data_IF_462772570372
#
_entry.id   IF_462772570372
#
_cell.length_a   1.000
_cell.length_b   1.000
_cell.length_c   1.000
_cell.angle_alpha   90.00
_cell.angle_beta   90.00
_cell.angle_gamma   90.00
#
_symmetry.space_group_name_H-M   'P 1'
#
loop_
_entity.id
_entity.type
_entity.pdbx_description
1 polymer ?
#
# COMPACT_ATOMS: atom_id res chain seq x y z
N UNK A 1 -31.33 -12.28 -0.33
CA UNK A 1 -30.59 -13.12 0.74
C UNK A 1 -29.20 -11.82 1.10
N UNK A 2 -29.22 -11.77 2.46
CA UNK A 2 -28.70 -11.00 2.90
C UNK A 2 -27.06 -11.31 2.79
N UNK A 3 -25.60 -10.59 1.96
CA UNK A 3 -24.65 -11.27 1.95
C UNK A 3 -24.47 -11.14 3.30
N UNK A 4 -22.60 -12.08 3.35
CA UNK A 4 -22.52 -12.41 4.56
C UNK A 4 -21.59 -11.52 4.46
N UNK A 5 -21.04 -10.93 5.70
CA UNK A 5 -20.39 -9.31 6.30
C UNK A 5 -18.83 -10.65 7.03
N UNK A 6 -17.83 -9.32 6.86
CA UNK A 6 -16.59 -10.06 7.69
C UNK A 6 -16.85 -9.70 8.93
N UNK A 7 -17.16 -10.46 10.26
CA UNK A 7 -16.63 -10.19 11.56
C UNK A 7 -16.07 -9.30 12.30
N UNK A 8 -17.28 -8.48 13.30
CA UNK A 8 -16.19 -7.40 13.51
C UNK A 8 -16.25 -7.82 15.65
N UNK A 9 -15.14 -8.52 15.58
CA UNK A 9 -14.58 -9.29 16.78
C UNK A 9 -14.43 -8.41 18.03
N UNK A 10 -13.61 -7.37 17.73
CA UNK A 10 -12.78 -6.29 18.74
C UNK A 10 -14.25 -5.26 19.04
N UNK A 11 -13.70 -4.78 20.74
CA UNK A 11 -14.66 -3.43 20.70
C UNK A 11 -14.04 -2.27 20.05
N UNK A 12 -14.98 -1.03 19.54
CA UNK A 12 -14.64 0.02 18.76
C UNK A 12 -14.63 0.97 20.08
N UNK A 13 -13.54 1.54 20.31
CA UNK A 13 -13.59 2.99 21.06
C UNK A 13 -14.33 4.07 19.76
N UNK A 14 -14.79 5.16 20.31
CA UNK A 14 -15.43 5.98 19.37
C UNK A 14 -13.88 7.17 19.04
N UNK A 15 -13.45 7.11 18.50
CA UNK A 15 -12.70 7.83 17.76
C UNK A 15 -13.01 9.58 17.23
N UNK A 16 -11.67 10.28 16.81
CA UNK A 16 -12.26 11.59 16.39
C UNK A 16 -10.89 12.34 15.20
N UNK A 17 -11.52 12.85 14.69
CA UNK A 17 -10.39 13.87 13.68
C UNK A 17 -9.56 14.61 14.30
N UNK A 18 -8.23 14.19 14.80
CA UNK A 18 -7.05 14.88 15.51
C UNK A 18 -6.81 16.25 15.06
N UNK A 19 -6.80 17.47 15.16
CA UNK A 19 -6.17 18.41 14.79
C UNK A 19 -5.09 19.51 15.83
N UNK A 20 -4.45 20.38 15.05
CA UNK A 20 -3.35 21.44 15.60
C UNK A 20 -2.44 20.64 16.08
N UNK A 21 -1.90 20.65 17.35
CA UNK A 21 -0.49 19.91 17.75
C UNK A 21 -0.50 18.61 17.51
N UNK A 22 -1.78 17.96 17.54
CA UNK A 22 -1.99 16.14 17.92
C UNK A 22 -1.63 15.79 16.72
N UNK A 23 -2.05 16.51 15.69
CA UNK A 23 -1.41 15.97 13.91
C UNK A 23 -1.02 17.73 12.81
N UNK A 24 0.33 17.65 14.20
CA UNK A 24 1.38 18.65 13.35
C UNK A 24 2.01 18.15 11.94
N UNK A 25 2.27 17.05 11.79
CA UNK A 25 2.59 16.39 9.97
C UNK A 25 1.57 16.35 9.44
N UNK A 26 0.09 16.44 9.77
CA UNK A 26 -1.07 16.46 8.67
C UNK A 26 -1.00 14.87 8.72
N UNK A 27 -0.78 14.11 9.41
CA UNK A 27 -0.50 12.17 9.07
C UNK A 27 -1.51 11.75 9.38
N UNK A 28 -2.38 12.25 10.72
CA UNK A 28 -3.86 11.49 10.72
C UNK A 28 -5.12 11.75 10.66
N UNK A 29 -5.67 11.12 9.91
CA UNK A 29 -6.62 11.21 9.61
C UNK A 29 -8.12 10.82 10.33
N UNK A 30 -7.51 10.28 11.50
CA UNK A 30 -8.69 9.51 12.42
C UNK A 30 -7.52 8.73 13.25
N UNK A 31 -7.75 9.14 14.93
CA UNK A 31 -7.58 8.77 15.94
C UNK A 31 -8.46 7.78 16.99
N UNK A 32 -8.00 6.39 16.86
CA UNK A 32 -8.86 5.80 17.85
C UNK A 32 -8.16 5.08 18.92
N UNK A 33 -8.52 3.86 19.55
CA UNK A 33 -7.81 3.06 20.21
C UNK A 33 -8.83 1.40 19.56
N UNK A 34 -8.46 0.27 19.39
CA UNK A 34 -8.94 -0.51 18.94
C UNK A 34 -7.93 -1.66 19.43
N UNK A 35 -8.15 -2.14 20.81
CA UNK A 35 -7.57 -3.18 21.29
C UNK A 35 -7.49 -4.82 20.89
N UNK A 36 -6.62 -5.38 20.06
CA UNK A 36 -6.53 -6.80 19.93
C UNK A 36 -6.82 -7.81 20.99
N UNK A 37 -6.10 -9.03 20.67
CA UNK A 37 -6.05 -9.86 22.00
C UNK A 37 -5.23 -9.49 22.79
N UNK A 38 -5.27 -10.50 24.00
CA UNK A 38 -4.46 -9.75 25.37
C UNK A 38 -3.03 -10.57 25.25
N UNK A 39 -3.07 -11.95 24.14
CA UNK A 39 -1.73 -12.10 23.83
C UNK A 39 -1.60 -12.88 22.25
N UNK A 40 -0.48 -12.47 21.83
CA UNK A 40 -0.18 -12.76 20.71
C UNK A 40 1.32 -12.19 20.01
N UNK A 41 1.61 -12.04 18.94
CA UNK A 41 3.06 -12.10 18.37
C UNK A 41 3.11 -10.27 18.05
N UNK A 42 1.86 -9.67 18.25
CA UNK A 42 2.27 -8.11 18.14
C UNK A 42 1.78 -7.60 19.26
N UNK A 43 1.41 -8.22 20.84
CA UNK A 43 0.92 -7.92 21.93
C UNK A 43 1.79 -6.75 22.33
N UNK A 44 1.39 -5.94 23.01
CA UNK A 44 2.34 -4.24 22.68
C UNK A 44 2.48 -3.85 21.65
N UNK A 45 2.68 -3.59 20.93
CA UNK A 45 2.51 -3.31 19.27
C UNK A 45 1.31 -1.88 18.72
N UNK A 46 1.50 -0.93 18.70
CA UNK A 46 1.14 0.12 18.43
C UNK A 46 0.59 0.05 16.97
N UNK A 47 -0.31 -0.05 16.06
CA UNK A 47 -0.24 -0.24 15.16
C UNK A 47 -1.06 0.89 14.08
N UNK A 48 -0.64 1.32 12.82
CA UNK A 48 -1.63 2.61 12.76
C UNK A 48 -1.99 1.82 10.79
N UNK A 49 -3.18 2.25 10.37
CA UNK A 49 -3.70 1.29 9.02
C UNK A 49 -4.16 3.38 7.82
N UNK A 50 -2.81 2.42 6.79
CA UNK A 50 -3.44 3.54 5.96
C UNK A 50 -5.08 3.61 5.27
N UNK A 51 -5.65 5.23 5.24
CA UNK A 51 -7.20 5.31 5.04
C UNK A 51 -7.21 4.90 3.45
N UNK A 52 -6.81 4.01 3.00
CA UNK A 52 -7.54 3.38 2.11
C UNK A 52 -8.31 1.48 2.54
N UNK A 53 -7.91 1.42 3.83
CA UNK A 53 -7.51 0.04 4.22
C UNK A 53 -9.03 0.07 5.63
N UNK A 54 -10.26 -0.88 5.27
CA UNK A 54 -11.34 -0.54 6.22
C UNK A 54 -10.70 -1.11 7.52
N UNK A 55 -11.31 -0.01 8.45
CA UNK A 55 -11.13 -0.76 9.92
C UNK A 55 -12.95 -0.36 10.48
N UNK A 56 -13.65 -1.57 10.57
CA UNK A 56 -15.25 -0.83 11.25
C UNK A 56 -15.42 -0.10 12.17
N UNK A 57 -16.28 0.41 11.79
CA UNK A 57 -17.01 1.70 12.73
C UNK A 57 -16.24 2.82 12.41
N UNK A 58 -15.08 3.17 11.51
CA UNK A 58 -14.02 4.31 11.44
C UNK A 58 -14.27 4.49 9.91
N UNK A 59 -14.54 6.52 10.22
CA UNK A 59 -14.42 6.69 9.15
C UNK A 59 -12.77 6.01 7.62
N UNK A 60 -13.26 6.28 6.74
CA UNK A 60 -12.58 6.25 5.60
C UNK A 60 -12.26 6.76 4.29
N UNK A 61 -11.44 7.81 4.22
CA UNK A 61 -11.70 8.91 3.00
C UNK A 61 -10.71 8.29 1.67
N UNK A 62 -10.23 7.42 1.87
CA UNK A 62 -9.37 7.28 0.97
C UNK A 62 -8.60 8.25 0.12
N UNK A 63 -8.30 9.10 1.23
CA UNK A 63 -7.79 10.44 1.03
C UNK A 63 -8.37 11.60 0.32
N UNK A 64 -9.41 11.45 -0.19
CA UNK A 64 -10.31 11.51 -1.20
C UNK A 64 -11.63 12.61 -0.33
N UNK A 65 -12.08 13.48 -0.49
CA UNK A 65 -13.41 14.32 -0.41
C UNK A 65 -14.63 13.81 -0.38
N UNK A 66 -14.74 12.99 -1.97
CA UNK A 66 -15.41 11.76 -1.88
C UNK A 66 -16.12 11.04 -1.24
N UNK A 67 -15.55 10.47 -0.99
CA UNK A 67 -15.50 9.75 0.73
C UNK A 67 -16.03 9.96 1.82
N UNK A 68 -16.07 11.46 1.85
CA UNK A 68 -16.52 12.26 2.96
C UNK A 68 -17.89 11.58 3.64
N UNK A 69 -17.88 11.30 5.10
CA UNK A 69 -18.94 10.69 5.78
C UNK A 69 -19.32 9.13 5.30
N UNK A 70 -18.35 8.58 4.81
CA UNK A 70 -18.32 6.95 4.85
C UNK A 70 -17.19 6.62 5.95
N UNK A 71 -18.17 5.59 6.75
CA UNK A 71 -17.90 4.74 7.26
C UNK A 71 -17.48 3.07 7.51
N UNK A 72 -16.51 2.34 7.21
CA UNK A 72 -16.17 0.97 7.13
C UNK A 72 -17.35 0.79 7.88
N UNK A 73 -17.77 -0.52 7.53
CA UNK A 73 -18.50 -1.54 7.92
C UNK A 73 -18.14 -2.89 8.54
N UNK A 74 -16.91 -2.90 8.26
CA UNK A 74 -16.23 -4.38 8.25
C UNK A 74 -14.77 -4.11 8.39
N UNK A 75 -14.07 -4.91 9.16
CA UNK A 75 -12.33 -4.97 9.38
C UNK A 75 -11.94 -5.45 7.64
N UNK A 76 -10.87 -4.41 7.21
CA UNK A 76 -10.16 -5.70 6.58
C UNK A 76 -9.09 -6.99 6.95
N UNK A 77 -8.84 -7.94 6.07
CA UNK A 77 -8.11 -9.25 6.54
C UNK A 77 -7.28 -8.81 7.44
N UNK A 78 -6.02 -7.72 6.74
CA UNK A 78 -5.09 -7.33 7.38
C UNK A 78 -5.51 -6.81 9.01
N UNK A 79 -6.69 -6.11 9.48
CA UNK A 79 -6.79 -5.69 10.50
C UNK A 79 -7.09 -6.60 11.31
N UNK A 80 -8.02 -7.71 10.71
CA UNK A 80 -8.20 -8.95 11.82
C UNK A 80 -7.08 -9.14 12.26
N UNK A 81 -6.10 -9.81 11.61
CA UNK A 81 -5.13 -10.52 11.69
C UNK A 81 -4.33 -9.52 12.92
N UNK A 82 -3.63 -8.45 12.72
CA UNK A 82 -3.42 -7.48 13.56
C UNK A 82 -3.47 -8.10 14.79
N UNK A 83 -5.09 -7.36 14.94
CA UNK A 83 -5.97 -7.75 16.61
C UNK A 83 -5.60 -9.06 16.84
N UNK A 84 -5.79 -10.22 16.09
CA UNK A 84 -5.98 -11.26 16.51
C UNK A 84 -4.55 -12.01 17.26
N UNK A 85 -3.70 -11.33 16.69
CA UNK A 85 -2.15 -10.89 17.09
C UNK A 85 -1.77 -10.65 18.06
N UNK A 86 -3.26 -9.30 18.68
CA UNK A 86 -2.35 -8.68 20.18
C UNK A 86 -2.27 -7.50 19.87
N UNK A 87 -2.04 -7.18 18.15
CA UNK A 87 -1.76 -5.76 18.28
C UNK A 87 -2.71 -4.86 18.68
N UNK A 88 -2.54 -3.43 19.11
CA UNK A 88 -3.32 -2.16 19.03
C UNK A 88 -3.78 -1.58 17.98
N UNK A 89 -4.81 -1.11 16.89
CA UNK A 89 -5.12 -0.05 16.06
C UNK A 89 -5.31 1.19 16.63
N UNK A 90 -4.31 1.89 16.04
CA UNK A 90 -4.43 3.48 16.95
C UNK A 90 -5.10 4.64 15.88
N UNK A 91 -5.63 3.95 15.09
CA UNK A 91 -6.21 5.12 13.89
C UNK A 91 -5.69 4.81 12.69
N UNK A 92 -6.31 5.49 11.90
CA UNK A 92 -5.99 6.00 10.10
C UNK A 92 -4.94 6.97 10.17
N UNK A 93 -4.35 6.53 8.70
CA UNK A 93 -3.11 7.57 8.65
C UNK A 93 -3.28 7.95 7.33
N UNK A 94 -3.29 9.51 7.17
CA UNK A 94 -3.77 9.93 5.71
C UNK A 94 -2.85 9.32 4.22
N UNK A 95 -3.95 8.80 3.20
CA UNK A 95 -2.75 9.13 2.31
C UNK A 95 -3.52 9.90 1.11
N UNK A 96 -2.54 9.84 0.68
CA UNK A 96 -2.74 10.54 -1.42
C UNK A 96 -4.23 10.43 -1.66
N UNK A 97 -4.73 11.61 -2.63
CA UNK A 97 -5.79 11.05 -2.85
C UNK A 97 -6.09 9.77 -4.29
N UNK A 98 -7.17 8.86 -3.44
CA UNK A 98 -7.12 7.65 -4.62
C UNK A 98 -6.24 6.81 -4.07
N UNK A 99 -4.98 7.10 -3.42
CA UNK A 99 -3.64 6.25 -3.47
C UNK A 99 -2.97 6.80 -4.81
N UNK A 100 -3.27 7.70 -5.65
CA UNK A 100 -2.59 7.95 -7.37
C UNK A 100 -1.93 9.11 -6.93
N UNK A 101 -1.00 8.79 -6.09
CA UNK A 101 0.29 10.16 -6.28
C UNK A 101 1.96 9.16 -5.48
N UNK A 102 2.99 9.76 -5.81
CA UNK A 102 3.78 9.28 -5.18
C UNK A 102 4.30 10.57 -4.31
N UNK A 103 4.50 11.62 -3.49
CA UNK A 103 4.04 12.85 -3.32
C UNK A 103 3.41 12.31 -1.81
N UNK A 104 3.07 13.73 -1.27
CA UNK A 104 2.10 13.75 0.34
C UNK A 104 1.56 15.45 0.17
N UNK A 105 0.87 15.68 -1.11
CA UNK A 105 0.38 16.81 -1.22
C UNK A 105 -0.98 16.75 -1.72
N UNK A 106 -1.82 15.64 -2.13
CA UNK A 106 -3.26 15.53 -2.89
C UNK A 106 -4.14 15.01 -2.21
N UNK A 107 -3.78 14.91 -0.60
CA UNK A 107 -5.00 14.08 -0.04
C UNK A 107 -5.82 15.51 0.60
N UNK A 108 -6.72 15.19 0.52
CA UNK A 108 -8.08 16.12 0.82
C UNK A 108 -7.83 16.76 2.17
N UNK A 109 -7.48 16.29 3.14
CA UNK A 109 -7.10 16.67 4.61
C UNK A 109 -5.67 17.44 4.47
N UNK A 110 -5.02 18.01 3.34
CA UNK A 110 -4.05 18.47 3.27
C UNK A 110 -2.87 17.97 3.03
N UNK A 111 -1.27 18.42 2.96
CA UNK A 111 -0.08 18.17 2.81
C UNK A 111 0.34 17.33 4.11
N UNK A 112 0.93 15.94 3.95
CA UNK A 112 2.09 15.37 5.09
C UNK A 112 2.64 15.72 4.73
N UNK A 113 3.61 16.22 5.98
CA UNK A 113 4.91 17.15 6.16
C UNK A 113 6.07 16.27 6.90
N UNK A 114 7.23 16.01 6.66
CA UNK A 114 8.19 15.20 6.79
C UNK A 114 8.60 14.74 8.23
N UNK A 115 8.30 14.49 9.04
CA UNK A 115 9.11 14.76 10.70
C UNK A 115 10.44 14.61 10.98
N UNK A 116 11.19 14.43 9.59
CA UNK A 116 13.06 14.82 9.54
C UNK A 116 13.11 16.34 9.30
N UNK A 117 12.34 16.99 8.78
CA UNK A 117 12.49 18.09 7.68
C UNK A 117 10.97 18.34 7.12
N UNK A 118 10.14 19.26 7.88
CA UNK A 118 8.58 19.59 7.26
C UNK A 118 9.02 20.24 6.17
N UNK A 119 9.80 20.59 5.73
CA UNK A 119 9.79 21.45 4.14
C UNK A 119 10.08 20.45 3.47
N UNK A 120 10.29 19.30 3.31
CA UNK A 120 9.84 18.43 2.42
C UNK A 120 8.82 17.51 2.78
N UNK A 121 8.36 16.56 1.55
CA UNK A 121 7.39 15.26 1.56
C UNK A 121 8.19 14.19 2.24
N UNK A 122 6.52 13.64 2.72
CA UNK A 122 6.97 11.98 3.14
C UNK A 122 7.42 11.46 2.27
N UNK A 123 6.73 11.45 0.82
CA UNK A 123 6.74 10.52 -0.59
C UNK A 123 5.42 9.84 0.08
N UNK A 124 4.44 9.18 -0.84
CA UNK A 124 3.52 8.60 -1.11
C UNK A 124 3.38 7.27 -1.79
N UNK A 125 1.87 6.46 -1.79
CA UNK A 125 0.70 7.21 -1.25
C UNK A 125 0.31 6.82 0.20
N UNK A 126 1.37 6.44 0.65
CA UNK A 126 1.18 5.79 2.19
C UNK A 126 1.85 6.96 3.10
N UNK A 127 1.94 8.28 2.72
CA UNK A 127 2.35 9.45 3.43
C UNK A 127 2.27 9.40 5.16
N UNK A 128 1.37 9.19 5.81
CA UNK A 128 0.64 9.59 6.75
C UNK A 128 1.60 8.64 7.52
N UNK A 129 1.46 7.00 6.95
CA UNK A 129 1.83 5.76 7.90
C UNK A 129 3.80 6.38 8.00
N UNK A 130 4.05 6.58 6.71
CA UNK A 130 5.70 6.66 7.28
C UNK A 130 5.85 8.37 8.53
N UNK A 131 5.08 8.93 8.35
CA UNK A 131 5.62 10.09 9.02
C UNK A 131 5.26 9.68 10.50
N UNK A 132 4.30 8.72 10.83
CA UNK A 132 3.82 8.60 12.24
C UNK A 132 5.01 7.31 12.86
N UNK A 133 5.46 6.53 11.71
CA UNK A 133 6.45 5.66 12.17
C UNK A 133 7.63 7.06 13.00
N UNK A 134 8.12 7.71 11.61
CA UNK A 134 9.40 8.56 11.67
C UNK A 134 9.12 9.67 13.13
N UNK A 135 7.75 10.27 13.32
CA UNK A 135 7.46 10.73 14.51
C UNK A 135 7.62 10.15 16.14
N UNK A 136 7.81 8.32 15.63
CA UNK A 136 7.67 7.73 17.03
C UNK A 136 6.19 7.68 17.40
N UNK A 137 4.66 7.80 17.40
CA UNK A 137 3.98 7.86 17.38
C UNK A 137 3.19 6.34 17.33
N UNK A 138 3.69 5.35 16.23
CA UNK A 138 3.61 4.10 16.14
C UNK A 138 4.69 3.30 15.93
N UNK A 139 4.59 1.72 16.08
CA UNK A 139 5.77 1.27 15.94
C UNK A 139 5.70 0.51 14.58
N UNK A 140 4.68 0.66 14.24
CA UNK A 140 4.04 -0.50 13.06
C UNK A 140 3.21 0.47 12.00
N UNK A 141 2.96 -0.22 10.94
CA UNK A 141 1.96 0.83 10.13
C UNK A 141 1.73 0.29 9.16
N UNK A 142 0.14 -0.34 8.07
CA UNK A 142 -0.05 -1.09 7.22
C UNK A 142 -0.16 -0.01 5.96
N UNK A 143 0.65 -0.22 4.81
CA UNK A 143 0.43 0.88 3.77
C UNK A 143 -0.40 -0.02 2.62
N UNK A 144 -0.61 0.57 1.38
CA UNK A 144 -0.56 -0.29 0.15
C UNK A 144 0.25 0.73 -0.78
N UNK A 145 0.84 -0.55 -2.20
CA UNK A 145 1.74 -0.13 -2.96
C UNK A 145 1.63 -0.54 -4.16
N UNK A 146 1.34 0.17 -5.09
CA UNK A 146 0.81 0.11 -6.16
C UNK A 146 1.47 0.23 -7.38
N UNK A 147 2.67 1.23 -7.16
CA UNK A 147 4.00 1.65 -7.90
C UNK A 147 4.93 2.47 -6.80
N UNK A 148 5.16 1.90 -5.87
CA UNK A 148 6.01 2.67 -4.81
C UNK A 148 5.29 2.96 -3.38
N UNK A 149 3.93 3.13 -3.35
CA UNK A 149 3.61 3.71 -2.38
C UNK A 149 3.27 2.94 -0.95
N UNK A 150 4.37 2.23 -0.55
CA UNK A 150 4.89 1.88 0.52
C UNK A 150 6.23 1.97 0.80
N UNK A 151 6.81 1.58 -0.38
CA UNK A 151 8.98 1.59 -0.76
C UNK A 151 8.86 3.19 -0.69
N UNK A 152 8.58 4.48 -1.23
CA UNK A 152 8.66 5.58 -1.86
C UNK A 152 8.50 6.59 -0.17
N UNK A 153 7.61 6.15 0.62
CA UNK A 153 7.23 6.96 1.73
C UNK A 153 8.56 6.54 2.47
N UNK A 154 8.82 5.21 2.88
CA UNK A 154 9.63 4.74 3.51
C UNK A 154 11.11 5.28 3.47
N UNK A 155 11.56 5.39 1.74
CA UNK A 155 12.72 5.61 1.53
C UNK A 155 12.91 7.08 1.76
N UNK A 156 12.04 7.80 1.38
CA UNK A 156 12.10 9.54 1.54
C UNK A 156 11.69 9.93 3.06
N UNK A 157 11.66 9.38 4.05
CA UNK A 157 10.86 9.52 5.48
C UNK A 157 12.38 8.72 6.37
N UNK A 158 12.98 7.87 5.71
CA UNK A 158 13.65 6.75 6.81
C UNK A 158 13.07 6.20 7.43
N UNK A 159 11.87 5.40 7.35
CA UNK A 159 11.52 3.94 7.56
C UNK A 159 11.88 2.77 7.24
N UNK A 160 11.48 1.55 7.20
CA UNK A 160 11.67 0.43 6.52
C UNK A 160 10.01 0.13 5.73
N UNK A 161 9.98 -0.34 4.73
CA UNK A 161 8.84 -0.90 4.39
C UNK A 161 8.69 -1.65 3.22
N UNK A 162 8.20 -3.08 3.20
CA UNK A 162 8.29 -4.04 2.47
C UNK A 162 7.20 -4.21 1.58
N UNK A 163 7.13 -4.00 0.12
CA UNK A 163 6.67 -4.67 -0.93
C UNK A 163 6.53 -6.17 -0.59
N UNK A 164 5.26 -6.96 -0.99
CA UNK A 164 5.44 -8.66 -0.23
C UNK A 164 5.61 -8.66 -1.67
N UNK A 165 5.62 -10.46 -2.13
CA UNK A 165 5.13 -10.92 -3.10
C UNK A 165 3.64 -10.62 -3.35
N UNK A 166 2.71 -10.52 -4.92
CA UNK A 166 1.52 -10.16 -5.19
C UNK A 166 0.92 -11.36 -4.62
N UNK A 167 -0.13 -11.33 -3.85
CA UNK A 167 -0.99 -12.42 -3.89
C UNK A 167 -0.27 -12.70 -2.02
N UNK A 168 0.59 -12.39 -1.63
CA UNK A 168 1.40 -13.13 -0.15
C UNK A 168 0.47 -12.00 1.05
N UNK A 169 0.30 -11.01 0.94
CA UNK A 169 -0.46 -10.13 1.79
C UNK A 169 -2.33 -9.97 0.88
N UNK A 170 -3.22 -10.87 1.85
CA UNK A 170 -4.75 -10.28 1.15
C UNK A 170 -5.45 -8.90 1.23
N UNK A 171 -5.77 -8.58 -0.07
CA UNK A 171 -6.24 -6.85 -0.67
C UNK A 171 -7.69 -6.92 0.23
N UNK A 172 -8.41 -8.11 0.70
CA UNK A 172 -9.75 -7.70 1.07
C UNK A 172 -10.03 -6.82 2.03
N UNK A 173 -10.96 -5.92 2.02
CA UNK A 173 -11.20 -4.49 2.84
C UNK A 173 -10.03 -3.38 2.05
N UNK A 174 -9.52 -3.44 1.42
CA UNK A 174 -8.89 -2.35 1.11
C UNK A 174 -9.34 -1.90 -0.58
N UNK A 175 -9.61 -0.46 -0.38
CA UNK A 175 -9.38 0.46 -1.90
C UNK A 175 -8.66 -0.21 -2.80
N UNK A 176 -9.16 -0.39 -3.79
CA UNK A 176 -7.92 -1.06 -4.58
C UNK A 176 -8.02 0.33 -5.70
N UNK A 177 -6.86 0.02 -6.97
CA UNK A 177 -6.23 0.91 -7.81
C UNK A 177 -6.60 0.23 -8.96
N UNK A 178 -6.00 -1.73 -9.19
CA UNK A 178 -5.65 -2.33 -10.16
C UNK A 178 -5.17 -3.90 -9.47
N UNK A 179 -6.25 -4.49 -9.81
CA UNK A 179 -5.79 -5.96 -9.29
C UNK A 179 -4.60 -6.51 -8.96
N UNK A 180 -3.80 -6.84 -10.47
CA UNK A 180 -2.92 -7.23 -10.74
C UNK A 180 -1.24 -6.52 -10.36
N UNK A 181 -1.96 -5.23 -9.56
CA UNK A 181 -0.55 -4.38 -9.31
C UNK A 181 -0.66 -4.29 -7.56
N UNK A 182 -2.15 -4.12 -6.96
CA UNK A 182 -2.60 -3.97 -5.45
C UNK A 182 -1.71 -4.41 -4.82
N UNK A 183 -1.34 -4.21 -3.79
CA UNK A 183 -0.57 -5.03 -2.71
C UNK A 183 -0.67 -3.95 -1.25
N UNK A 184 -0.29 -5.17 -0.13
CA UNK A 184 -0.49 -4.46 0.76
C UNK A 184 0.75 -4.63 1.49
N UNK A 185 1.43 -3.98 2.40
CA UNK A 185 2.54 -4.23 3.09
C UNK A 185 3.10 -3.62 4.10
N UNK A 186 4.17 -4.03 4.96
CA UNK A 186 4.16 -3.68 6.25
C UNK A 186 4.67 -2.39 6.01
N UNK A 187 4.71 -1.59 6.89
CA UNK A 187 6.09 -0.34 7.07
C UNK A 187 6.22 -0.39 8.84
N UNK A 188 7.48 -0.18 9.12
CA UNK A 188 8.07 -0.11 10.89
C UNK A 188 9.22 0.84 11.04
N UNK A 189 9.71 1.09 12.27
CA UNK A 189 10.81 1.61 12.22
C UNK A 189 12.24 0.67 12.10
N UNK A 190 12.11 -0.27 12.50
CA UNK A 190 13.42 -1.92 12.33
C UNK A 190 12.73 -2.99 11.39
N UNK A 191 13.02 -3.36 10.82
CA UNK A 191 13.46 -4.38 9.66
C UNK A 191 12.84 -5.55 10.67
N UNK A 192 13.60 -5.75 11.98
CA UNK A 192 12.78 -6.77 12.62
C UNK A 192 11.53 -6.56 12.62
N UNK A 193 10.76 -5.13 13.14
CA UNK A 193 9.43 -5.31 13.11
C UNK A 193 8.60 -4.79 11.78
N UNK A 194 8.74 -4.89 10.37
CA UNK A 194 8.57 -5.37 9.47
C UNK A 194 8.50 -6.58 9.11
N UNK A 195 9.40 -7.16 9.07
CA UNK A 195 9.28 -8.57 9.19
C UNK A 195 8.20 -9.22 9.97
N UNK A 196 7.96 -8.87 11.37
CA UNK A 196 6.97 -9.84 12.17
C UNK A 196 5.18 -9.20 11.82
N UNK A 197 5.45 -8.01 11.52
CA UNK A 197 4.06 -7.34 10.78
C UNK A 197 3.40 -7.97 9.70
N UNK A 198 4.41 -8.08 8.68
CA UNK A 198 4.60 -9.14 7.76
C UNK A 198 4.23 -10.66 7.26
N UNK A 199 4.24 -11.07 8.95
CA UNK A 199 4.16 -12.43 9.21
C UNK A 199 3.33 -12.71 9.57
N UNK A 200 2.55 -11.60 9.90
CA UNK A 200 1.14 -11.83 10.73
C UNK A 200 0.19 -11.37 9.58
N UNK A 201 0.22 -10.43 8.83
CA UNK A 201 -0.61 -10.20 7.88
C UNK A 201 -0.77 -10.83 6.69
N UNK A 202 0.40 -11.70 6.48
CA UNK A 202 0.67 -12.62 5.13
C UNK A 202 -0.46 -14.07 5.39
N UNK A 203 -0.76 -14.61 4.08
CA UNK A 203 -1.24 -15.81 4.31
C UNK A 203 -2.09 -15.70 3.47
N UNK A 204 -3.48 -17.11 3.38
CA UNK A 204 -4.61 -17.57 2.80
C UNK A 204 -5.99 -17.03 3.36
N UNK A 205 -6.71 -16.31 2.45
CA UNK A 205 -7.35 -15.64 2.91
C UNK A 205 -8.78 -16.27 2.91
N UNK A 206 -9.07 -17.86 2.87
CA UNK A 206 -10.30 -18.41 2.50
C UNK A 206 -10.94 -17.71 1.33
N UNK A 207 -10.19 -17.23 0.35
CA UNK A 207 -10.51 -17.50 -0.98
C UNK A 207 -11.28 -15.75 -1.75
N UNK A 208 -11.55 -14.88 -0.17
CA UNK A 208 -11.84 -13.89 -0.49
C UNK A 208 -11.16 -13.35 -1.64
N UNK A 209 -9.59 -13.18 -1.33
CA UNK A 209 -8.85 -12.55 -2.42
C UNK A 209 -8.34 -13.32 -3.47
N UNK A 210 -9.17 -13.32 -4.63
CA UNK A 210 -8.91 -14.88 -5.68
C UNK A 210 -7.27 -14.49 -6.54
N UNK A 211 -6.74 -13.58 -5.74
CA UNK A 211 -4.88 -14.18 -6.50
C UNK A 211 -4.01 -14.85 -5.24
N UNK A 212 -4.82 -15.09 -4.33
CA UNK A 212 -4.16 -16.20 -3.72
C UNK A 212 -4.26 -17.50 -3.88
N UNK A 213 -3.58 -18.49 -3.36
CA UNK A 213 -3.60 -19.95 -3.47
C UNK A 213 -4.13 -20.85 -2.38
N UNK A 214 -4.97 -21.24 -2.25
CA UNK A 214 -5.10 -22.65 -1.29
C UNK A 214 -4.14 -22.66 0.34
N UNK A 215 -3.47 -23.17 -0.32
CA UNK A 215 -1.62 -23.83 -0.40
C UNK A 215 -0.55 -22.66 0.63
N UNK A 216 -0.83 -21.36 0.22
CA UNK A 216 -0.35 -20.48 0.68
C UNK A 216 0.13 -19.81 2.18
N UNK A 217 1.28 -20.14 2.58
CA UNK A 217 0.83 -19.96 4.23
C UNK A 217 2.11 -18.53 4.29
N UNK A 218 2.10 -17.96 5.33
CA UNK A 218 2.56 -16.85 6.33
C UNK A 218 4.20 -17.95 6.37
N UNK A 219 5.73 -17.41 6.41
CA UNK A 219 6.54 -18.22 6.91
C UNK A 219 7.09 -17.28 8.15
N UNK A 220 8.06 -17.89 8.65
CA UNK A 220 8.47 -17.02 10.02
C UNK A 220 9.63 -16.18 9.96
N UNK A 221 9.17 -14.97 9.05
CA UNK A 221 9.77 -14.04 8.41
C UNK A 221 10.61 -13.01 9.89
N UNK A 222 10.34 -12.91 10.91
CA UNK A 222 10.63 -12.38 12.51
C UNK A 222 12.02 -13.08 12.55
N UNK A 223 11.83 -14.79 12.19
CA UNK A 223 13.14 -15.76 12.82
C UNK A 223 13.89 -15.57 11.52
N UNK A 224 13.79 -15.44 10.04
CA UNK A 224 14.65 -15.51 8.61
C UNK A 224 15.91 -14.21 8.57
N UNK A 225 14.95 -12.96 9.24
CA UNK A 225 15.55 -12.15 8.70
C UNK A 225 16.71 -11.07 10.23
N UNK A 226 17.08 -12.58 10.81
CA UNK A 226 18.13 -13.01 11.93
C UNK A 226 18.97 -13.51 11.54
N UNK A 227 19.22 -14.90 10.46
CA UNK A 227 19.86 -15.69 10.31
C UNK A 227 21.34 -15.13 9.81
N UNK A 228 21.21 -13.89 9.29
CA UNK A 228 22.68 -13.08 8.70
C UNK A 228 22.10 -13.31 6.78
N UNK A 229 23.51 -12.76 6.22
CA UNK A 229 23.75 -12.60 4.84
C UNK A 229 24.95 -13.46 4.58
N UNK A 230 25.39 -14.30 4.81
CA UNK A 230 26.74 -14.94 4.79
C UNK A 230 26.61 -15.60 2.80
N UNK A 231 26.98 -15.86 2.25
CA UNK A 231 26.82 -16.49 0.73
C UNK A 231 25.40 -15.72 0.09
N UNK A 232 24.36 -14.69 0.30
CA UNK A 232 23.68 -14.44 -0.64
C UNK A 232 24.46 -13.63 -1.51
N UNK A 233 23.29 -13.83 -2.18
CA UNK A 233 24.24 -13.17 -3.58
C UNK A 233 22.79 -12.00 -3.92
N UNK A 234 24.03 -10.82 -4.29
CA UNK A 234 22.80 -9.39 -4.27
C UNK A 234 23.58 -8.87 -5.79
N UNK A 235 22.52 -8.64 -6.88
CA UNK A 235 22.89 -7.76 -7.53
C UNK A 235 22.27 -6.40 -7.37
N UNK A 236 23.51 -5.49 -8.08
CA UNK A 236 23.10 -4.40 -8.51
C UNK A 236 22.53 -4.02 -9.71
N UNK A 237 21.14 -3.61 -10.02
CA UNK A 237 20.76 -3.52 -11.58
C UNK A 237 21.08 -2.03 -12.17
N UNK A 238 22.30 -2.19 -12.60
CA UNK A 238 23.02 -0.77 -13.66
C UNK A 238 21.36 0.09 -14.20
N UNK A 239 20.53 -0.68 -14.84
CA UNK A 239 19.43 0.02 -15.27
C UNK A 239 18.69 1.03 -14.50
N UNK A 240 18.52 0.90 -12.69
CA UNK A 240 18.21 1.43 -11.59
C UNK A 240 19.08 3.17 -11.29
N UNK A 241 20.30 3.15 -11.74
CA UNK A 241 20.95 3.97 -11.94
C UNK A 241 20.99 5.47 -12.79
N UNK A 242 20.90 6.38 -12.33
CA UNK A 242 21.25 7.81 -13.48
C UNK A 242 20.08 7.99 -14.30
N UNK A 243 18.83 7.44 -13.67
CA UNK A 243 17.69 7.66 -14.75
C UNK A 243 17.93 9.22 -14.95
N UNK A 244 16.88 9.94 -15.86
CA UNK A 244 16.54 11.47 -15.61
C UNK A 244 15.77 11.70 -14.69
N UNK A 245 16.23 12.58 -13.61
CA UNK A 245 15.85 13.42 -12.63
C UNK A 245 16.33 11.72 -11.27
N UNK A 246 16.86 11.51 -11.73
CA UNK A 246 17.65 10.60 -10.50
C UNK A 246 18.48 11.77 -9.51
N UNK A 247 18.96 11.87 -8.20
CA UNK A 247 19.79 12.20 -7.75
C UNK A 247 21.09 11.26 -7.17
N UNK A 248 22.10 11.81 -8.14
CA UNK A 248 23.74 11.31 -7.80
C UNK A 248 23.84 10.97 -6.18
N UNK A 249 23.82 11.79 -5.21
CA UNK A 249 23.84 11.46 -4.04
C UNK A 249 23.14 10.37 -3.41
N UNK A 250 21.78 9.78 -4.25
CA UNK A 250 20.61 8.79 -3.61
C UNK A 250 21.26 7.81 -4.44
N UNK A 251 21.66 7.70 -5.44
CA UNK A 251 22.33 6.49 -6.38
C UNK A 251 23.62 6.54 -5.88
N UNK A 252 24.48 6.94 -5.22
CA UNK A 252 26.16 6.73 -4.65
C UNK A 252 25.24 5.52 -3.34
N UNK A 253 24.25 6.37 -2.19
CA UNK A 253 24.21 6.10 -1.26
C UNK A 253 23.70 4.90 -1.27
N UNK A 254 22.78 4.40 -2.75
CA UNK A 254 22.08 3.05 -2.52
C UNK A 254 23.74 1.90 -2.99
N UNK A 255 23.93 2.25 -4.23
CA UNK A 255 25.54 1.81 -4.72
C UNK A 255 26.57 1.23 -3.05
N UNK A 256 26.40 2.26 -2.65
CA UNK A 256 27.64 2.19 -0.90
C UNK A 256 26.54 1.44 0.05
N UNK A 257 25.52 1.15 0.05
CA UNK A 257 25.03 0.25 0.90
C UNK A 257 25.23 -1.29 0.34
N UNK A 258 24.49 -1.38 -0.52
CA UNK A 258 24.66 -2.74 -1.55
C UNK A 258 26.28 -3.04 -1.07
N UNK A 259 27.29 -2.17 -1.75
CA UNK A 259 28.62 -2.87 -1.68
C UNK A 259 28.82 -2.95 -0.08
N UNK A 260 28.60 -2.38 1.09
CA UNK A 260 28.65 -2.45 2.31
C UNK A 260 28.14 -3.99 2.65
N UNK A 261 27.22 -4.80 2.46
CA UNK A 261 27.31 -5.87 2.75
C UNK A 261 28.05 -7.07 2.77
N UNK A 262 28.79 -6.80 1.56
CA UNK A 262 30.22 -7.86 1.16
C UNK A 262 31.04 -7.89 2.53
N UNK A 263 31.27 -6.76 3.27
CA UNK A 263 32.12 -6.90 4.84
C UNK A 263 31.00 -8.04 5.86
N UNK A 264 29.50 -8.06 5.01
CA UNK A 264 28.91 -9.05 6.35
C UNK A 264 28.83 -10.31 5.12
N UNK A 265 29.29 -10.37 4.23
CA UNK A 265 29.96 -11.91 3.92
C UNK A 265 28.86 -12.24 2.13
N UNK A 266 28.04 -11.01 1.92
CA UNK A 266 27.45 -11.35 0.92
C UNK A 266 28.22 -11.45 -0.03
N UNK A 267 27.71 -11.59 -1.47
CA UNK A 267 28.13 -11.16 -2.96
C UNK A 267 27.59 -10.80 -3.73
N UNK A 268 28.31 -9.53 -3.93
CA UNK A 268 27.56 -8.60 -4.09
C UNK A 268 28.29 -8.31 -5.75
N UNK A 269 27.40 -8.17 -6.67
CA UNK A 269 27.89 -7.81 -8.68
C UNK A 269 26.69 -6.72 -9.23
N UNK A 270 27.08 -6.20 -9.90
CA UNK A 270 27.01 -5.37 -11.08
C UNK A 270 26.29 -6.19 -11.85
N UNK A 271 24.74 -6.20 -12.36
CA UNK A 271 23.91 -6.96 -12.87
C UNK A 271 23.16 -5.98 -13.94
N UNK A 272 22.75 -6.53 -15.38
CA UNK A 272 21.91 -5.85 -16.26
C UNK A 272 20.49 -6.50 -16.31
N UNK A 273 19.54 -6.07 -16.49
CA UNK A 273 18.49 -6.03 -16.77
C UNK A 273 17.85 -5.29 -17.62
N UNK A 274 18.02 -4.86 -18.86
CA UNK A 274 17.60 -3.89 -19.98
C UNK A 274 16.15 -3.54 -20.05
N UNK A 275 15.47 -4.65 -19.60
CA UNK A 275 13.84 -4.29 -19.79
C UNK A 275 13.18 -3.75 -18.60
N UNK A 276 14.42 -3.51 -17.14
CA UNK A 276 13.89 -2.67 -16.24
C UNK A 276 13.74 -1.34 -16.54
N UNK A 277 14.24 -0.63 -18.01
CA UNK A 277 13.63 0.59 -18.51
C UNK A 277 12.56 1.04 -18.80
N UNK A 278 12.02 0.05 -19.37
CA UNK A 278 10.29 -0.02 -19.95
C UNK A 278 9.54 -0.88 -18.83
N UNK A 279 9.74 -1.08 -17.56
CA UNK A 279 9.11 -1.93 -16.71
C UNK A 279 8.23 -0.66 -16.20
N UNK A 280 8.17 0.26 -16.50
CA UNK A 280 6.95 1.41 -15.67
C UNK A 280 6.49 1.95 -16.52
N UNK A 281 6.78 1.76 -18.16
CA UNK A 281 5.35 2.37 -18.92
C UNK A 281 4.63 0.79 -19.72
N UNK A 282 5.22 -0.33 -19.45
CA UNK A 282 4.29 -1.60 -19.23
C UNK A 282 3.43 -1.77 -18.25
N UNK A 283 4.03 -1.54 -16.63
CA UNK A 283 3.20 -1.38 -15.86
C UNK A 283 2.22 -0.22 -15.73
N UNK A 284 2.23 0.78 -15.94
CA UNK A 284 1.30 1.93 -16.30
C UNK A 284 -0.06 1.38 -17.23
N UNK A 285 0.83 1.14 -18.28
CA UNK A 285 -0.69 0.23 -19.70
C UNK A 285 -1.37 -0.75 -19.31
N UNK A 286 -0.56 -1.70 -18.33
CA UNK A 286 -1.14 -2.54 -17.72
C UNK A 286 -2.61 -2.42 -17.15
N UNK A 287 -2.49 -1.22 -16.38
CA UNK A 287 -3.16 -0.93 -15.34
C UNK A 287 -4.34 0.23 -15.67
N UNK A 288 -4.21 1.21 -16.49
CA UNK A 288 -5.16 2.12 -17.55
C UNK A 288 -6.17 1.47 -17.34
N UNK A 289 -6.92 0.45 -17.45
CA UNK A 289 -8.06 0.13 -18.12
C UNK A 289 -8.90 -1.04 -16.16
N UNK A 290 -7.76 -1.40 -15.90
CA UNK A 290 -9.09 -2.09 -14.49
C UNK A 290 -8.63 -0.70 -13.96
N UNK A 291 -7.81 0.35 -13.59
CA UNK A 291 -7.87 2.04 -13.06
C UNK A 291 -9.71 2.43 -13.16
N UNK A 292 -9.99 2.12 -14.56
CA UNK A 292 -11.19 3.37 -15.36
C UNK A 292 -11.82 1.99 -14.56
N UNK A 293 -12.11 0.90 -14.82
CA UNK A 293 -13.04 0.20 -14.34
C UNK A 293 -13.54 0.34 -12.73
N UNK A 294 -12.38 0.60 -11.95
CA UNK A 294 -12.75 0.71 -10.55
C UNK A 294 -13.14 2.19 -10.38
N UNK A 295 -12.79 2.93 -10.94
CA UNK A 295 -12.96 4.16 -10.71
C UNK A 295 -14.61 4.80 -11.52
N UNK A 296 -14.69 4.10 -12.34
CA UNK A 296 -15.91 4.40 -13.44
C UNK A 296 -17.23 3.74 -13.11
N UNK A 297 -16.75 1.98 -13.06
CA UNK A 297 -17.64 1.43 -13.87
C UNK A 297 -18.27 0.46 -12.38
N UNK A 298 -17.20 -0.10 -12.04
CA UNK A 298 -17.15 -0.71 -10.53
C UNK A 298 -17.76 -0.42 -9.44
N UNK A 299 -16.83 0.60 -9.24
CA UNK A 299 -16.57 1.58 -8.35
C UNK A 299 -15.64 0.58 -6.97
N UNK A 300 -15.13 0.65 -6.15
CA UNK A 300 -14.18 0.28 -5.16
C UNK A 300 -13.56 -1.02 -4.86
N UNK A 301 -14.30 -1.46 -5.64
CA UNK A 301 -13.99 -3.25 -6.28
C UNK A 301 -12.88 -3.76 -7.31
N UNK A 302 -13.26 -2.77 -8.20
CA UNK A 302 -12.92 -3.12 -9.22
C UNK A 302 -13.19 -4.40 -9.56
N UNK A 303 -12.33 -5.03 -10.64
CA UNK A 303 -12.99 -5.98 -11.93
C UNK A 303 -12.37 -7.01 -10.56
N UNK A 304 -13.49 -8.01 -9.46
CA UNK A 304 -12.65 -8.80 -8.87
C UNK A 304 -13.74 -10.12 -9.02
N UNK A 305 -13.60 -10.78 -9.59
CA UNK A 305 -14.47 -11.94 -10.15
C UNK A 305 -13.86 -13.28 -9.06
N UNK A 306 -14.89 -13.82 -8.33
CA UNK A 306 -14.75 -14.49 -7.50
C UNK A 306 -14.18 -14.17 -6.00
N UNK A 307 -13.82 -12.85 -5.77
CA UNK A 307 -13.30 -12.16 -4.77
C UNK A 307 -14.57 -11.62 -3.62
N UNK A 308 -13.89 -11.24 -2.69
CA UNK A 308 -15.05 -10.51 -1.63
C UNK A 308 -15.48 -8.71 -2.27
N UNK A 309 -16.26 -8.34 -2.00
CA UNK A 309 -16.98 -7.31 -2.48
C UNK A 309 -16.90 -6.42 -1.86
N UNK A 310 -16.63 -4.78 -1.18
CA UNK A 310 -17.27 -4.25 -0.07
C UNK A 310 -18.40 -3.80 -0.29
N UNK A 311 -19.30 -3.93 -0.28
CA UNK A 311 -21.04 -3.42 -0.36
C UNK A 311 -21.32 -2.44 0.08
N UNK A 312 -20.68 -1.82 1.39
CA UNK A 312 -21.05 -0.61 1.44
C UNK A 312 -19.73 0.30 1.16
N UNK A 313 -18.47 0.27 1.00
CA UNK A 313 -17.71 1.58 0.18
C UNK A 313 -18.39 1.16 -1.59
N UNK A 314 -19.10 -0.05 -2.05
CA UNK A 314 -19.32 0.37 -3.58
C UNK A 314 -20.62 1.15 -3.33
N UNK A 315 -21.38 0.98 -2.73
CA UNK A 315 -22.83 1.75 -2.47
C UNK A 315 -22.47 3.46 -2.37
N UNK A 316 -21.87 3.57 -1.59
CA UNK A 316 -21.65 5.17 -0.89
C UNK A 316 -20.49 5.48 -2.19
N UNK A 317 -19.71 5.06 -3.15
CA UNK A 317 -19.01 5.73 -3.75
C UNK A 317 -20.32 5.82 -5.06
N UNK A 318 -20.34 4.86 -5.36
CA UNK A 318 -21.43 4.78 -6.52
C UNK A 318 -22.47 6.49 -6.30
N UNK A 319 -22.85 6.34 -5.46
CA UNK A 319 -23.97 7.79 -4.96
C UNK A 319 -23.11 8.67 -4.77
N UNK A 320 -22.10 8.90 -3.80
CA UNK A 320 -21.38 10.17 -3.54
C UNK A 320 -20.38 10.41 -5.28
N UNK A 321 -20.65 9.66 -6.41
CA UNK A 321 -20.01 9.66 -7.49
C UNK A 321 -21.00 10.51 -8.55
N UNK A 322 -22.36 10.28 -8.46
CA UNK A 322 -23.47 10.78 -9.04
C UNK A 322 -23.61 12.40 -8.48
N UNK A 323 -23.84 12.66 -7.02
CA UNK A 323 -23.92 13.76 -6.17
C UNK A 323 -22.86 14.67 -5.93
N UNK A 324 -21.59 14.57 -5.99
CA UNK A 324 -20.08 15.13 -5.44
C UNK A 324 -19.28 14.81 -6.43
N UNK A 325 -19.38 14.65 -8.24
CA UNK A 325 -18.54 14.06 -9.01
C UNK A 325 -17.49 15.77 -9.21
N UNK A 326 -18.16 16.83 -8.81
CA UNK A 326 -16.96 17.62 -8.44
C UNK A 326 -15.55 17.45 -7.17
N UNK A 327 -15.60 16.66 -6.87
CA UNK A 327 -14.96 16.18 -5.51
C UNK A 327 -13.80 15.20 -5.95
N UNK A 328 -14.23 14.29 -7.13
CA UNK A 328 -13.27 14.01 -7.73
C UNK A 328 -12.02 14.38 -8.07
N UNK A 329 -11.00 13.97 -7.65
CA UNK A 329 -9.45 14.16 -7.69
C UNK A 329 -8.73 14.91 -9.27
N UNK A 330 -8.51 15.85 -9.90
CA UNK A 330 -7.88 15.93 -10.79
C UNK A 330 -7.33 14.71 -11.48
N UNK A 331 -6.39 14.52 -10.61
CA UNK A 331 -5.63 13.32 -11.37
C UNK A 331 -6.00 12.12 -11.63
N UNK A 332 -6.95 11.59 -10.94
CA UNK A 332 -8.48 10.48 -11.26
C UNK A 332 -9.30 11.22 -12.44
N UNK A 333 -9.83 12.45 -12.67
CA UNK A 333 -10.09 12.83 -14.07
C UNK A 333 -9.16 12.47 -14.73
N UNK A 334 -7.77 13.17 -14.94
CA UNK A 334 -7.01 12.63 -16.01
C UNK A 334 -6.84 11.53 -16.69
N UNK A 335 -6.52 10.59 -15.99
CA UNK A 335 -6.87 9.14 -16.00
C UNK A 335 -7.91 8.36 -16.50
N UNK A 336 -9.09 8.63 -15.94
CA UNK A 336 -10.29 8.05 -16.33
C UNK A 336 -10.33 8.83 -17.80
N UNK A 337 -9.92 9.95 -18.63
CA UNK A 337 -10.13 10.71 -19.44
C UNK A 337 -9.11 9.83 -20.19
N UNK A 338 -7.71 9.90 -19.76
CA UNK A 338 -6.99 9.29 -20.88
C UNK A 338 -7.12 7.74 -21.15
N UNK A 339 -7.79 6.67 -20.20
CA UNK A 339 -8.30 5.91 -20.10
C UNK A 339 -9.62 5.65 -21.05
N UNK A 340 -10.25 6.39 -21.16
CA UNK A 340 -11.76 6.35 -22.04
C UNK A 340 -10.91 6.99 -23.67
N UNK A 341 -10.31 7.72 -23.65
CA UNK A 341 -9.58 8.04 -25.01
C UNK A 341 -8.93 6.64 -25.58
N UNK A 342 -8.30 5.81 -24.86
CA UNK A 342 -7.53 4.52 -25.25
C UNK A 342 -8.59 3.36 -25.77
N UNK A 343 -9.18 3.16 -25.06
CA UNK A 343 -10.73 2.18 -25.07
C UNK A 343 -11.03 2.73 -26.18
N UNK A 344 -11.91 3.79 -26.43
CA UNK A 344 -12.28 4.59 -27.55
C UNK A 344 -11.71 4.38 -28.86
N UNK A 345 -10.33 4.54 -29.04
CA UNK A 345 -9.15 4.59 -30.25
C UNK A 345 -8.86 2.82 -30.57
N UNK A 346 -8.39 2.15 -29.57
CA UNK A 346 -8.00 1.03 -29.27
C UNK A 346 -8.53 -0.13 -28.90
N UNK A 347 -9.67 -0.28 -28.32
CA UNK A 347 -9.92 -1.48 -27.26
C UNK A 347 -9.13 -1.46 -25.85
N UNK A 348 -9.11 -3.01 -25.99
CA UNK A 348 -8.26 -3.65 -24.78
C UNK A 348 -7.20 -3.56 -25.23
N UNK A 349 -6.33 -3.32 -26.61
CA UNK A 349 -5.05 -3.52 -27.42
C UNK A 349 -3.93 -3.22 -26.20
N UNK A 350 -3.60 -2.44 -26.28
CA UNK A 350 -2.27 -2.05 -25.22
C UNK A 350 -2.37 -2.63 -24.27
N UNK A 351 -3.30 -2.60 -23.26
CA UNK A 351 -3.66 -3.43 -21.97
C UNK A 351 -3.37 -4.54 -22.31
N UNK A 352 -3.93 -5.37 -22.77
CA UNK A 352 -3.61 -6.70 -23.07
C UNK A 352 -2.58 -7.22 -23.83
N UNK A 353 -1.45 -6.18 -24.32
CA UNK A 353 -0.55 -6.41 -24.80
C UNK A 353 0.61 -6.13 -23.75
N UNK A 354 0.65 -5.25 -22.74
CA UNK A 354 1.00 -4.68 -21.47
C UNK A 354 1.42 -6.23 -20.78
N UNK A 355 -0.07 -6.54 -20.61
CA UNK A 355 0.10 -7.97 -19.10
C UNK A 355 0.27 -8.97 -19.86
N UNK A 356 0.66 -9.25 -21.35
CA UNK A 356 1.28 -10.25 -22.02
C UNK A 356 3.15 -10.00 -21.44
N UNK A 357 3.67 -8.51 -22.28
CA UNK A 357 4.65 -8.37 -21.41
C UNK A 357 5.12 -8.24 -19.96
N UNK A 358 4.22 -8.69 -19.12
CA UNK A 358 5.10 -8.88 -18.10
C UNK A 358 5.44 -10.40 -17.76
N UNK A 359 5.14 -10.69 -18.66
CA UNK A 359 6.09 -12.28 -18.31
C UNK A 359 7.40 -12.24 -18.52
N UNK A 360 7.60 -12.10 -19.95
CA UNK A 360 9.01 -11.47 -20.31
C UNK A 360 9.91 -10.63 -19.23
N UNK A 361 8.90 -9.47 -18.41
CA UNK A 361 10.01 -8.82 -17.84
C UNK A 361 9.83 -9.75 -16.42
N UNK A 362 9.13 -10.43 -15.64
CA UNK A 362 9.27 -11.08 -14.77
C UNK A 362 10.47 -12.21 -15.13
N UNK A 363 10.41 -12.85 -16.21
CA UNK A 363 11.32 -14.42 -16.35
C UNK A 363 12.64 -13.69 -16.45
N UNK A 364 12.99 -11.98 -16.87
CA UNK A 364 14.81 -11.20 -16.72
C UNK A 364 14.80 -10.88 -15.62
N UNK A 365 13.94 -11.11 -14.31
CA UNK A 365 14.17 -11.00 -13.24
C UNK A 365 14.20 -12.06 -12.53
N UNK A 366 14.13 -13.37 -12.70
CA UNK A 366 13.98 -14.47 -11.91
C UNK A 366 15.34 -15.37 -12.80
N UNK A 367 16.12 -14.95 -13.92
CA UNK A 367 17.62 -15.23 -14.62
C UNK A 367 18.53 -14.85 -13.22
#
# INVERSE_FOLDING_TARGET
MDSPRLPVRYPRAQGYRPSGDENRYGAWQWKCQVKGAATGKLAGKRVVIKDNIGVAGMPMLNGSALYEGYVADEDATVVTRILDAGGEVLGKAVCENFCYSGGSHTAASGPVRNPRNPDFMTGGSSSGCAALIVAGECDMAVGSDQGGSVRMPSSWSGCVGIKPTHGLVPYTGAGPIEQSIDHLGPMAASSLDCALLLEVIAGYDDSRDPRQVASLQSKPYSELVTEGIHGLRIGIVGEGFGAPGSEGDVDEAVALAARSLVKAGAVVEDILIPVHAEAMTVMFASSVDGTLSTWSDQGPAGPNPGGYHPLGAIRFFQEARKSRAADLPDMAKTVMLFAHVMRARYGNYYSAKAQNLLRPIRAAYDE
#
